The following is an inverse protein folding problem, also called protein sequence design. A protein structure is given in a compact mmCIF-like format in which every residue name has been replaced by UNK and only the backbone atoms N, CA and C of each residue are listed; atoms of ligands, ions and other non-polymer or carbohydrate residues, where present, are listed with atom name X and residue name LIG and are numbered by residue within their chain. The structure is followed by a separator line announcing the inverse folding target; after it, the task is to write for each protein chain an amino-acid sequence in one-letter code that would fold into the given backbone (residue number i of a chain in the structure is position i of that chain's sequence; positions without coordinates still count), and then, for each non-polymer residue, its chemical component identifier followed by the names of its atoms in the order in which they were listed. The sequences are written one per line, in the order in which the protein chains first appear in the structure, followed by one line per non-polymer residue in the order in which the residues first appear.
data_IF_018208742074
#
_entry.id   IF_018208742074
#
_cell.length_a   1.000
_cell.length_b   1.000
_cell.length_c   1.000
_cell.angle_alpha   90.00
_cell.angle_beta   90.00
_cell.angle_gamma   90.00
#
_symmetry.space_group_name_H-M   'P 1'
#
loop_
_entity.id
_entity.type
_entity.pdbx_description
1 polymer ?
#
# COMPACT_ATOMS: atom_id res chain seq x y z
N UNK A 1 -15.90 7.34 3.50
CA UNK A 1 -17.60 6.56 3.70
C UNK A 1 -16.67 5.88 5.31
N UNK A 2 -17.40 6.20 6.18
CA UNK A 2 -17.09 5.15 7.46
C UNK A 2 -17.64 4.01 7.68
N UNK A 3 -19.32 4.48 7.16
CA UNK A 3 -20.46 3.32 7.17
C UNK A 3 -20.58 2.48 6.28
N UNK A 4 -19.99 2.59 4.97
CA UNK A 4 -20.55 2.31 3.20
C UNK A 4 -21.52 3.01 2.87
N UNK A 5 -21.37 2.51 1.31
CA UNK A 5 -22.24 3.22 0.35
C UNK A 5 -23.73 2.36 1.13
N UNK A 6 -24.96 3.41 1.33
CA UNK A 6 -26.46 3.10 1.17
C UNK A 6 -26.80 3.22 2.55
N UNK A 7 -25.95 3.48 3.40
CA UNK A 7 -26.26 4.10 4.94
C UNK A 7 -26.42 5.17 5.80
N UNK A 8 -26.30 6.00 4.26
CA UNK A 8 -26.64 7.24 5.09
C UNK A 8 -27.20 8.20 3.94
N UNK A 9 -28.07 9.21 3.90
CA UNK A 9 -28.58 9.85 2.88
C UNK A 9 -27.85 11.25 2.57
N UNK A 10 -28.15 11.57 1.17
CA UNK A 10 -27.80 13.70 1.38
C UNK A 10 -28.04 14.12 2.06
N UNK A 11 -28.98 14.43 3.03
CA UNK A 11 -29.19 14.67 3.75
C UNK A 11 -28.08 14.98 5.24
N UNK A 12 -27.91 13.52 5.52
CA UNK A 12 -26.88 13.35 6.66
C UNK A 12 -25.08 14.00 6.42
N UNK A 13 -25.14 13.77 4.82
CA UNK A 13 -23.61 14.33 4.57
C UNK A 13 -23.59 15.95 4.96
N UNK A 14 -24.78 16.60 4.61
CA UNK A 14 -25.05 17.90 4.48
C UNK A 14 -25.00 18.31 5.95
N UNK A 15 -25.91 17.66 6.56
CA UNK A 15 -25.75 18.36 8.54
C UNK A 15 -25.00 17.71 9.22
N UNK A 16 -23.81 16.50 8.59
CA UNK A 16 -22.64 16.36 9.13
C UNK A 16 -21.31 17.39 8.78
N UNK A 17 -21.53 17.95 7.24
CA UNK A 17 -20.72 18.47 7.25
C UNK A 17 -20.69 20.15 7.80
N UNK A 18 -21.61 20.45 8.38
CA UNK A 18 -22.43 21.45 8.79
C UNK A 18 -21.73 21.59 10.32
N UNK A 19 -21.64 20.39 11.10
CA UNK A 19 -21.15 20.07 12.19
C UNK A 19 -19.49 19.92 12.21
N UNK A 20 -18.91 19.74 11.18
CA UNK A 20 -17.25 19.89 10.68
C UNK A 20 -16.76 21.23 10.47
N UNK A 21 -17.70 21.91 10.41
CA UNK A 21 -16.86 23.13 10.53
C UNK A 21 -16.23 23.75 11.61
N UNK A 22 -15.35 24.72 10.80
CA UNK A 22 -14.56 25.12 12.21
C UNK A 22 -13.13 24.23 12.54
N UNK A 23 -13.24 23.14 11.91
CA UNK A 23 -12.48 21.98 12.18
C UNK A 23 -11.26 22.45 10.85
N UNK A 24 -10.15 22.39 11.54
CA UNK A 24 -9.11 22.48 10.60
C UNK A 24 -7.44 22.47 10.95
N UNK A 25 -6.76 23.08 10.64
CA UNK A 25 -5.03 23.06 11.13
C UNK A 25 -4.55 24.12 11.28
N UNK A 26 -3.55 24.76 11.78
CA UNK A 26 -2.42 25.46 11.49
C UNK A 26 -1.57 25.22 11.11
N UNK A 27 -0.06 26.35 10.61
CA UNK A 27 0.89 26.19 10.03
C UNK A 27 1.47 24.82 9.85
N UNK A 28 1.68 24.72 11.29
CA UNK A 28 2.08 23.18 12.10
C UNK A 28 1.80 21.69 11.76
N UNK A 29 0.64 21.94 11.04
CA UNK A 29 -0.59 20.75 10.34
C UNK A 29 -1.21 20.50 12.07
N UNK A 30 -1.08 20.85 13.17
CA UNK A 30 -2.04 20.26 14.43
C UNK A 30 -2.90 20.72 14.00
N UNK A 31 -4.43 19.77 14.86
CA UNK A 31 -5.77 20.19 14.73
C UNK A 31 -5.81 21.37 15.54
N UNK A 32 -6.77 22.26 14.54
CA UNK A 32 -7.36 23.14 15.42
C UNK A 32 -8.53 23.50 15.46
N UNK A 33 -9.08 23.94 16.34
CA UNK A 33 -10.88 24.39 16.38
C UNK A 33 -11.49 26.02 16.67
N UNK A 34 -11.73 26.01 15.13
CA UNK A 34 -12.05 27.42 15.00
C UNK A 34 -13.57 27.90 15.24
N UNK A 35 -14.04 28.64 16.82
CA UNK A 35 -15.33 28.11 17.26
C UNK A 35 -16.20 29.66 15.90
N UNK A 36 -15.69 30.59 15.81
CA UNK A 36 -16.61 31.55 14.53
C UNK A 36 -16.39 31.07 13.21
N UNK A 37 -15.89 30.16 12.95
CA UNK A 37 -15.89 29.31 12.36
C UNK A 37 -17.35 28.66 11.56
N UNK A 38 -17.54 28.32 13.33
CA UNK A 38 -18.62 26.70 12.82
C UNK A 38 -19.54 26.89 13.09
N UNK A 39 -20.53 26.54 12.78
CA UNK A 39 -22.15 26.63 12.47
C UNK A 39 -22.81 25.92 13.46
N UNK A 40 -23.04 27.03 14.67
CA UNK A 40 -23.70 26.49 16.04
C UNK A 40 -25.46 26.42 15.87
N UNK A 41 -26.01 26.44 14.84
CA UNK A 41 -27.52 25.69 14.58
C UNK A 41 -27.44 24.38 15.09
N UNK A 42 -28.83 24.24 15.40
CA UNK A 42 -28.98 22.53 15.54
C UNK A 42 -28.90 22.01 14.25
N UNK A 43 -28.84 20.54 14.36
CA UNK A 43 -28.10 19.54 13.24
C UNK A 43 -28.73 18.53 13.18
N UNK A 44 -28.85 18.11 12.22
CA UNK A 44 -29.98 16.14 12.65
C UNK A 44 -29.17 14.94 11.12
N UNK A 45 -28.51 14.12 12.35
CA UNK A 45 -27.58 13.28 11.64
C UNK A 45 -27.93 11.91 12.16
N UNK A 46 -28.15 10.92 11.16
CA UNK A 46 -28.69 9.97 11.56
C UNK A 46 -29.60 9.34 12.28
N UNK A 47 -31.00 10.20 12.48
CA UNK A 47 -32.32 10.44 12.95
C UNK A 47 -32.11 11.29 14.31
N UNK A 48 -30.67 11.49 15.04
CA UNK A 48 -30.12 12.54 16.01
C UNK A 48 -30.46 13.85 15.61
N UNK A 49 -30.76 14.86 16.72
CA UNK A 49 -30.98 16.07 16.50
C UNK A 49 -30.38 16.64 17.36
N UNK A 50 -29.48 17.91 17.89
CA UNK A 50 -28.80 18.84 18.56
C UNK A 50 -27.95 19.46 17.76
N UNK A 51 -27.44 20.39 18.77
CA UNK A 51 -26.24 21.12 18.49
C UNK A 51 -24.83 20.82 18.32
N UNK A 52 -24.73 19.73 17.29
CA UNK A 52 -23.40 18.62 17.54
C UNK A 52 -22.31 19.61 16.51
N UNK A 53 -20.81 19.06 17.14
CA UNK A 53 -19.89 19.59 16.25
C UNK A 53 -19.44 18.37 16.00
N UNK A 54 -17.80 18.44 15.29
CA UNK A 54 -17.42 16.66 14.43
C UNK A 54 -17.39 15.82 15.43
N UNK A 55 -16.84 15.77 16.59
CA UNK A 55 -16.56 14.58 17.57
C UNK A 55 -18.11 14.00 17.88
N UNK A 56 -19.12 14.58 18.03
CA UNK A 56 -20.22 14.41 18.07
C UNK A 56 -20.82 13.48 17.13
N UNK A 57 -20.47 13.74 15.74
CA UNK A 57 -21.43 13.20 14.43
C UNK A 57 -20.44 11.90 14.57
N UNK A 58 -18.85 11.90 14.40
CA UNK A 58 -17.83 11.45 14.79
C UNK A 58 -18.58 10.08 16.07
N UNK A 59 -18.95 10.09 17.29
CA UNK A 59 -20.01 9.26 17.96
C UNK A 59 -20.98 8.56 17.61
N UNK A 60 -21.97 9.66 16.94
CA UNK A 60 -22.86 8.96 16.25
C UNK A 60 -23.10 8.11 15.26
N UNK A 61 -21.70 7.98 14.55
CA UNK A 61 -21.56 7.44 13.43
C UNK A 61 -20.90 5.75 14.09
N UNK A 62 -20.45 6.05 15.11
CA UNK A 62 -19.67 4.62 16.06
C UNK A 62 -20.56 3.82 16.56
N UNK A 63 -21.45 5.02 16.55
CA UNK A 63 -22.82 3.87 17.85
C UNK A 63 -23.74 3.25 16.63
N UNK A 64 -23.21 3.13 14.97
CA UNK A 64 -23.87 2.15 14.29
C UNK A 64 -23.08 1.13 13.76
N UNK A 65 -24.09 -0.34 14.33
CA UNK A 65 -23.26 -1.29 13.90
C UNK A 65 -22.28 -1.50 13.08
N UNK A 66 -22.97 -1.13 11.86
CA UNK A 66 -22.91 -1.01 10.52
C UNK A 66 -21.35 -0.84 9.84
N UNK A 67 -20.93 0.35 10.93
CA UNK A 67 -19.54 1.63 10.89
C UNK A 67 -18.94 0.36 11.13
N UNK A 68 -18.62 -0.36 12.45
CA UNK A 68 -17.66 -1.42 12.64
C UNK A 68 -17.56 -2.92 11.54
N UNK A 69 -18.41 -2.78 10.80
CA UNK A 69 -18.58 -3.90 10.09
C UNK A 69 -18.26 -3.34 8.47
N UNK A 70 -17.85 -2.14 8.23
CA UNK A 70 -17.70 -1.63 7.33
C UNK A 70 -16.19 -1.29 7.62
N UNK A 71 -15.38 -0.93 8.71
CA UNK A 71 -14.56 -0.92 9.03
C UNK A 71 -13.29 -1.99 8.76
N UNK A 72 -13.99 -3.00 9.55
CA UNK A 72 -13.59 -4.30 9.71
C UNK A 72 -13.65 -5.09 8.50
N UNK A 73 -14.43 -4.99 7.76
CA UNK A 73 -14.34 -5.46 6.19
C UNK A 73 -13.22 -5.04 5.26
N UNK A 74 -12.67 -3.25 5.47
CA UNK A 74 -11.51 -2.74 5.57
C UNK A 74 -10.43 -3.52 5.61
N UNK A 75 -10.10 -3.68 7.16
CA UNK A 75 -8.95 -4.10 7.51
C UNK A 75 -8.16 -5.79 7.42
N UNK A 76 -9.93 -6.47 7.16
CA UNK A 76 -9.75 -7.46 6.81
C UNK A 76 -8.97 -7.69 5.23
N UNK A 77 -9.93 -7.16 4.38
CA UNK A 77 -9.34 -6.74 3.22
C UNK A 77 -7.56 -6.66 2.80
N UNK A 78 -7.07 -5.76 3.89
CA UNK A 78 -5.82 -5.33 3.72
C UNK A 78 -4.96 -6.16 4.45
N UNK A 79 -5.46 -6.72 5.43
CA UNK A 79 -4.70 -7.82 6.21
C UNK A 79 -4.64 -9.84 6.07
N UNK A 80 -5.68 -9.83 5.62
CA UNK A 80 -5.94 -11.02 5.54
C UNK A 80 -6.37 -11.93 3.89
N UNK A 81 -7.47 -10.68 3.43
CA UNK A 81 -7.43 -11.49 2.08
C UNK A 81 -8.64 -10.62 1.11
N UNK A 82 -8.31 -10.51 -0.33
CA UNK A 82 -9.11 -9.70 -0.84
C UNK A 82 -10.84 -10.25 -0.85
N UNK A 83 -10.79 -11.36 -0.73
CA UNK A 83 -11.79 -12.17 -0.80
C UNK A 83 -12.28 -12.39 0.58
N UNK A 84 -13.72 -11.40 0.90
CA UNK A 84 -14.35 -11.37 2.31
C UNK A 84 -14.69 -12.71 2.84
N UNK A 85 -15.24 -13.21 3.87
CA UNK A 85 -15.55 -14.36 4.60
C UNK A 85 -16.24 -13.27 4.95
N UNK A 86 -17.41 -13.97 5.13
CA UNK A 86 -18.86 -12.87 5.99
C UNK A 86 -18.81 -13.04 7.30
N UNK A 87 -18.81 -14.68 7.40
CA UNK A 87 -18.89 -15.15 8.77
C UNK A 87 -17.80 -14.50 10.38
N UNK A 88 -16.41 -14.79 9.33
CA UNK A 88 -15.41 -14.47 10.25
C UNK A 88 -15.27 -12.47 10.55
N UNK A 89 -15.78 -12.15 9.03
CA UNK A 89 -15.99 -10.65 9.16
C UNK A 89 -16.98 -9.91 10.35
N UNK A 90 -18.19 -10.74 10.41
CA UNK A 90 -18.91 -10.77 11.43
C UNK A 90 -18.69 -11.00 12.64
N UNK A 91 -18.19 -11.78 13.22
CA UNK A 91 -17.59 -11.81 14.20
C UNK A 91 -16.77 -11.34 14.59
N UNK A 92 -15.98 -11.03 13.61
CA UNK A 92 -14.71 -9.91 14.33
C UNK A 92 -15.41 -8.33 14.27
N UNK A 93 -16.50 -7.86 13.72
CA UNK A 93 -17.15 -6.72 14.13
C UNK A 93 -18.02 -6.48 14.74
N UNK A 94 -18.40 -7.19 15.57
CA UNK A 94 -19.04 -7.41 16.14
C UNK A 94 -18.32 -7.33 17.96
N UNK A 95 -17.19 -7.91 17.69
CA UNK A 95 -16.05 -8.14 18.42
C UNK A 95 -15.76 -6.51 18.44
N UNK A 96 -15.32 -6.14 17.93
CA UNK A 96 -14.54 -4.80 17.39
C UNK A 96 -15.28 -3.46 17.71
N UNK A 97 -16.72 -3.56 17.54
CA UNK A 97 -18.29 -2.91 18.44
C UNK A 97 -18.31 -2.93 19.53
N UNK A 98 -18.10 -4.22 20.49
CA UNK A 98 -18.47 -4.58 21.88
C UNK A 98 -17.00 -3.70 22.74
N UNK A 99 -16.24 -3.49 22.20
CA UNK A 99 -14.46 -3.18 22.55
C UNK A 99 -14.67 -1.99 22.19
N UNK A 100 -15.08 -0.93 22.20
CA UNK A 100 -15.35 0.54 21.35
C UNK A 100 -14.95 1.12 21.03
N UNK A 101 -14.24 -0.45 19.29
CA UNK A 101 -13.33 0.30 18.29
C UNK A 101 -12.23 0.19 18.71
N UNK A 102 -11.95 -0.61 19.52
CA UNK A 102 -10.01 -0.81 19.97
C UNK A 102 -9.73 -1.77 18.65
N UNK A 103 -8.50 -0.99 18.10
CA UNK A 103 -8.01 -1.44 16.54
C UNK A 103 -7.25 -2.91 17.38
N UNK A 104 -6.24 -2.25 18.42
CA UNK A 104 -5.63 -3.51 18.72
C UNK A 104 -6.10 -4.83 19.38
N UNK A 105 -7.36 -4.21 19.69
CA UNK A 105 -8.01 -5.80 19.84
C UNK A 105 -8.60 -6.86 18.46
N UNK A 106 -9.01 -6.05 17.61
CA UNK A 106 -9.00 -6.43 16.49
C UNK A 106 -8.02 -7.12 15.42
N UNK A 107 -6.97 -6.56 15.54
CA UNK A 107 -5.98 -7.19 14.72
C UNK A 107 -5.20 -7.97 15.84
N UNK A 108 -5.53 -8.42 16.77
CA UNK A 108 -5.37 -9.44 18.07
C UNK A 108 -6.07 -10.60 18.01
N UNK A 109 -7.41 -10.55 17.48
CA UNK A 109 -8.56 -11.48 16.98
C UNK A 109 -8.28 -11.85 15.47
N UNK A 110 -7.75 -11.18 14.84
CA UNK A 110 -7.06 -11.70 13.80
C UNK A 110 -5.97 -12.57 13.37
N UNK A 111 -4.39 -11.91 14.23
CA UNK A 111 -3.33 -12.49 14.61
C UNK A 111 -3.67 -13.74 15.03
N UNK A 112 -4.20 -13.66 16.11
CA UNK A 112 -4.36 -15.12 17.20
C UNK A 112 -5.37 -16.30 16.29
N UNK A 113 -6.20 -16.30 15.31
CA UNK A 113 -7.36 -16.66 14.72
C UNK A 113 -6.19 -17.87 13.93
N UNK A 114 -6.81 -19.39 14.05
CA UNK A 114 -6.09 -20.29 13.01
C UNK A 114 -6.39 -20.45 11.70
N UNK A 115 -7.52 -19.53 11.50
CA UNK A 115 -7.85 -19.70 9.84
C UNK A 115 -7.26 -18.33 9.78
N UNK A 116 -6.45 -17.32 10.39
CA UNK A 116 -5.61 -16.53 9.49
C UNK A 116 -4.43 -17.60 8.60
N UNK A 117 -3.85 -18.55 9.56
CA UNK A 117 -2.76 -18.73 9.00
C UNK A 117 -2.87 -20.14 7.60
N UNK A 118 -4.01 -19.87 7.22
CA UNK A 118 -4.81 -21.23 6.30
C UNK A 118 -3.84 -20.50 4.68
N UNK A 119 -3.61 -21.83 3.93
CA UNK A 119 -2.81 -21.72 2.82
C UNK A 119 -3.38 -20.47 2.01
N UNK A 120 -4.69 -20.28 1.83
CA UNK A 120 -5.88 -19.80 1.17
C UNK A 120 -5.28 -18.23 1.47
N UNK A 121 -4.83 -17.50 2.52
CA UNK A 121 -4.47 -16.43 2.81
C UNK A 121 -3.17 -15.91 3.28
N UNK A 122 -2.54 -16.66 2.65
CA UNK A 122 -0.85 -16.49 2.41
C UNK A 122 -0.58 -16.23 1.10
N UNK A 123 0.43 -15.50 1.05
CA UNK A 123 0.72 -14.51 -0.40
C UNK A 123 -0.44 -14.84 -1.62
N UNK A 124 -1.76 -14.42 -1.22
CA UNK A 124 -2.96 -14.41 -2.23
C UNK A 124 -3.14 -13.11 -2.27
N UNK A 125 -2.18 -11.68 -1.90
CA UNK A 125 -2.13 -10.46 -2.16
C UNK A 125 -1.08 -9.83 -2.98
N UNK A 126 -1.97 -8.92 -4.25
CA UNK A 126 -0.86 -8.42 -4.85
C UNK A 126 -0.68 -7.20 -3.99
N UNK A 127 1.14 -7.04 -3.73
CA UNK A 127 1.57 -6.05 -2.87
C UNK A 127 1.03 -4.64 -3.39
N UNK A 128 0.63 -3.32 -3.00
CA UNK A 128 0.34 -2.17 -3.12
C UNK A 128 2.07 -1.77 -3.43
N UNK A 129 1.97 -0.47 -4.67
CA UNK A 129 3.27 0.02 -4.78
C UNK A 129 4.39 0.16 -3.58
N UNK A 130 3.65 0.69 -2.46
CA UNK A 130 4.44 0.87 -1.21
C UNK A 130 5.06 -0.54 -0.91
N UNK A 131 4.00 -1.07 -0.59
CA UNK A 131 4.70 -2.40 0.07
C UNK A 131 5.67 -3.05 -0.85
N UNK A 132 5.53 -2.81 -2.44
CA UNK A 132 7.09 -3.51 -3.23
C UNK A 132 8.34 -2.72 -3.06
N UNK A 133 7.70 -1.36 -3.08
CA UNK A 133 9.45 -0.76 -2.72
C UNK A 133 10.33 -1.03 -1.16
N UNK A 134 9.33 -1.03 -0.13
CA UNK A 134 9.27 -0.92 1.22
C UNK A 134 10.09 -2.83 0.86
N UNK A 135 9.20 -3.40 0.70
CA UNK A 135 9.67 -4.98 0.74
C UNK A 135 11.16 -5.42 0.10
N UNK A 136 11.35 -4.69 -0.90
CA UNK A 136 12.91 -4.52 -1.52
C UNK A 136 13.62 -3.67 -0.84
N UNK A 137 13.59 -2.96 -0.12
CA UNK A 137 14.33 -2.03 0.68
C UNK A 137 14.24 -2.86 1.73
N UNK A 138 13.46 -3.01 2.87
CA UNK A 138 13.89 -4.08 3.73
C UNK A 138 14.49 -5.50 3.58
N UNK A 139 15.03 -5.95 2.28
CA UNK A 139 15.80 -7.06 2.15
C UNK A 139 16.96 -6.45 1.06
N UNK A 140 17.38 -5.43 0.49
CA UNK A 140 18.46 -5.40 0.45
C UNK A 140 18.34 -3.69 0.82
N UNK A 141 19.36 -3.81 1.91
CA UNK A 141 19.76 -2.43 2.63
C UNK A 141 20.56 -1.40 1.66
N UNK A 142 19.44 -1.00 1.01
CA UNK A 142 19.75 0.67 0.31
C UNK A 142 19.89 1.94 0.38
N UNK A 143 20.35 2.99 0.17
CA UNK A 143 19.89 4.19 0.06
C UNK A 143 20.05 4.54 -1.44
N UNK A 144 18.69 5.08 -1.94
CA UNK A 144 18.43 5.69 -3.10
C UNK A 144 19.50 7.24 -3.24
N UNK A 145 20.17 6.84 -4.63
CA UNK A 145 20.87 7.88 -4.79
C UNK A 145 20.29 9.18 -5.29
N UNK A 146 18.73 9.64 -5.06
CA UNK A 146 18.34 10.80 -5.35
C UNK A 146 16.71 10.58 -4.66
N UNK A 147 16.38 11.45 -3.70
CA UNK A 147 15.11 11.17 -2.93
C UNK A 147 13.65 11.49 -3.53
N UNK A 148 13.95 12.52 -5.21
CA UNK A 148 13.28 12.73 -5.71
C UNK A 148 13.10 11.09 -6.93
N UNK A 149 14.00 10.17 -6.72
CA UNK A 149 13.58 8.78 -7.46
C UNK A 149 12.60 7.67 -6.54
N UNK A 150 12.55 8.23 -5.35
CA UNK A 150 11.32 7.15 -4.38
C UNK A 150 9.93 7.94 -4.83
N UNK A 151 9.58 9.41 -5.44
CA UNK A 151 8.22 10.37 -5.72
C UNK A 151 8.31 9.84 -7.28
N UNK A 152 8.96 9.92 -7.95
CA UNK A 152 8.92 9.30 -9.57
C UNK A 152 8.28 7.54 -9.27
N UNK A 153 9.10 6.53 -8.91
CA UNK A 153 8.48 5.28 -8.65
C UNK A 153 6.97 5.42 -8.32
N UNK A 154 6.47 5.88 -7.05
CA UNK A 154 5.23 6.25 -6.43
C UNK A 154 4.25 6.81 -7.71
N UNK A 155 4.76 7.80 -8.29
CA UNK A 155 3.91 8.03 -9.43
C UNK A 155 3.69 7.09 -10.52
N UNK A 156 4.60 6.89 -11.21
CA UNK A 156 4.88 5.63 -12.23
C UNK A 156 3.82 4.45 -11.38
N UNK A 157 3.95 3.94 -10.58
CA UNK A 157 3.08 3.14 -9.85
C UNK A 157 2.05 2.80 -9.64
N UNK A 158 1.38 4.70 -9.82
CA UNK A 158 0.30 4.91 -8.95
C UNK A 158 -0.46 4.75 -7.73
N UNK A 159 0.62 4.78 -6.58
CA UNK A 159 0.52 5.04 -5.38
C UNK A 159 1.51 6.17 -4.51
N UNK A 160 0.69 7.60 -4.83
CA UNK A 160 1.48 8.79 -3.81
C UNK A 160 1.45 8.72 -2.15
N UNK A 161 2.20 8.46 -1.74
CA UNK A 161 1.77 8.68 -0.13
C UNK A 161 1.15 9.91 0.14
N UNK A 162 0.42 9.86 0.52
CA UNK A 162 -0.39 11.17 1.34
C UNK A 162 -1.34 12.00 0.20
N UNK A 163 -1.55 11.56 -0.94
CA UNK A 163 -2.22 11.95 -1.92
C UNK A 163 -3.13 10.72 -2.50
N UNK A 164 -4.15 10.08 -1.61
CA UNK A 164 -5.06 9.54 -2.67
C UNK A 164 -5.92 9.76 -4.02
N UNK A 165 -6.20 9.34 -4.93
CA UNK A 165 -6.96 9.75 -6.19
C UNK A 165 -8.47 10.36 -5.48
N UNK A 166 -9.00 9.99 -4.81
CA UNK A 166 -10.25 10.34 -4.03
C UNK A 166 -10.62 10.09 -2.89
N UNK A 167 -11.49 10.22 -2.33
CA UNK A 167 -12.23 9.87 -0.97
C UNK A 167 -12.16 8.40 -0.38
N UNK A 168 -12.30 7.60 -1.15
CA UNK A 168 -12.25 5.87 -1.09
C UNK A 168 -10.77 6.05 -1.18
N UNK A 169 -9.73 6.46 -1.23
CA UNK A 169 -8.20 6.12 -1.11
C UNK A 169 -7.93 4.98 -2.43
N UNK A 170 -6.80 4.64 -2.76
CA UNK A 170 -6.42 3.61 -3.47
C UNK A 170 -7.43 2.38 -4.16
N UNK A 171 -7.76 2.16 -5.14
CA UNK A 171 -8.11 0.38 -5.48
C UNK A 171 -7.31 -0.09 -5.17
N UNK A 172 -7.41 -1.42 -4.33
CA UNK A 172 -6.17 -2.32 -4.26
C UNK A 172 -6.17 -3.39 -5.04
N UNK A 173 -5.76 -4.93 -4.93
CA UNK A 173 -5.78 -5.92 -5.85
C UNK A 173 -5.22 -5.74 -6.95
N UNK A 174 -5.38 -6.18 -8.40
CA UNK A 174 -5.85 -6.17 -9.08
C UNK A 174 -5.51 -4.87 -10.05
N UNK A 175 -5.94 -3.92 -9.28
CA UNK A 175 -5.55 -2.53 -10.27
C UNK A 175 -4.34 -2.24 -10.13
N UNK A 176 -3.28 -2.56 -9.50
CA UNK A 176 -2.20 -2.72 -9.46
C UNK A 176 -1.38 -2.54 -10.37
N UNK A 177 -2.17 -3.51 -10.91
CA UNK A 177 -1.60 -4.14 -12.49
C UNK A 177 -2.19 -3.98 -13.62
N UNK A 178 -0.96 -3.22 -14.35
CA UNK A 178 -1.81 -2.85 -15.87
C UNK A 178 -0.54 -3.39 -16.75
N UNK A 179 -0.26 -3.08 -18.23
CA UNK A 179 0.23 -3.58 -19.12
C UNK A 179 1.42 -2.59 -18.91
N UNK A 180 1.77 -1.56 -18.33
CA UNK A 180 2.55 -0.60 -17.93
C UNK A 180 3.31 -0.98 -16.76
N UNK A 181 2.55 -0.79 -15.92
CA UNK A 181 2.91 -0.94 -14.55
C UNK A 181 3.77 -2.39 -14.09
N UNK A 182 3.24 -3.55 -14.74
CA UNK A 182 3.21 -4.64 -14.47
C UNK A 182 4.92 -5.14 -15.50
N UNK A 183 4.93 -3.82 -16.26
CA UNK A 183 6.38 -4.15 -16.31
C UNK A 183 7.75 -3.34 -15.72
N UNK A 184 7.58 -2.03 -15.24
CA UNK A 184 7.87 -1.33 -14.13
C UNK A 184 8.21 -2.21 -13.01
N UNK A 185 7.21 -3.27 -12.91
CA UNK A 185 7.32 -4.15 -10.98
C UNK A 185 8.41 -4.98 -11.34
N UNK A 186 8.01 -5.49 -12.45
CA UNK A 186 9.36 -6.66 -12.71
C UNK A 186 10.78 -6.01 -12.74
N UNK A 187 10.87 -5.17 -13.55
CA UNK A 187 12.08 -4.90 -13.85
C UNK A 187 13.03 -3.74 -12.66
N UNK A 188 11.68 -3.39 -11.76
CA UNK A 188 12.31 -2.12 -10.83
C UNK A 188 13.61 -2.63 -9.60
N UNK A 189 13.37 -3.88 -9.42
CA UNK A 189 14.95 -4.82 -8.84
C UNK A 189 16.28 -4.40 -9.60
N UNK A 190 16.20 -4.82 -11.21
CA UNK A 190 17.23 -4.74 -11.74
C UNK A 190 17.26 -3.03 -11.82
N UNK A 191 16.33 -1.99 -12.03
CA UNK A 191 16.89 -0.90 -11.90
C UNK A 191 17.93 -0.27 -10.75
N UNK A 192 17.10 -0.74 -9.88
CA UNK A 192 17.56 -0.50 -8.49
C UNK A 192 19.17 -0.77 -7.98
N UNK A 193 19.40 -1.99 -9.02
CA UNK A 193 21.00 -2.92 -8.48
C UNK A 193 21.79 -2.69 -9.63
N UNK A 194 21.56 -2.41 -11.34
CA UNK A 194 22.29 -2.90 -11.89
C UNK A 194 22.28 -0.87 -12.78
N UNK A 195 21.71 -0.19 -11.97
CA UNK A 195 21.97 1.28 -12.46
C UNK A 195 21.56 0.88 -14.03
N UNK A 196 20.98 0.54 -14.20
CA UNK A 196 20.46 0.29 -15.61
C UNK A 196 19.01 1.56 -16.15
N UNK A 197 18.79 1.83 -16.89
CA UNK A 197 18.15 2.97 -17.46
C UNK A 197 16.80 2.21 -18.16
N UNK A 198 15.33 2.60 -17.72
CA UNK A 198 14.39 2.06 -18.14
C UNK A 198 14.09 3.31 -18.85
N UNK A 199 13.61 3.41 -20.16
CA UNK A 199 12.83 4.58 -21.00
C UNK A 199 11.39 4.33 -19.95
N UNK A 200 10.58 4.92 -19.21
CA UNK A 200 9.78 4.48 -18.57
C UNK A 200 9.08 6.09 -18.64
N UNK A 201 7.76 6.31 -19.04
CA UNK A 201 6.60 7.60 -18.96
C UNK A 201 5.96 7.09 -18.17
N UNK A 202 6.13 8.47 -16.92
CA UNK A 202 4.75 8.27 -15.70
C UNK A 202 3.56 8.22 -16.95
N UNK A 203 2.21 7.58 -16.44
CA UNK A 203 0.98 7.93 -16.53
C UNK A 203 0.21 9.21 -16.44
N UNK A 204 0.08 10.01 -17.57
CA UNK A 204 -0.73 11.13 -17.39
C UNK A 204 -2.19 10.64 -16.69
N UNK A 205 -2.64 11.29 -15.86
CA UNK A 205 -3.52 10.55 -15.39
C UNK A 205 -4.24 12.26 -15.34
N UNK A 206 -5.25 11.91 -16.37
CA UNK A 206 -6.43 13.26 -16.74
C UNK A 206 -7.68 13.41 -16.10
N UNK A 207 -7.59 12.43 -14.77
CA UNK A 207 -9.02 12.62 -14.24
C UNK A 207 -8.42 13.21 -12.61
N UNK A 208 -6.66 13.80 -12.62
CA UNK A 208 -6.41 14.14 -11.19
C UNK A 208 -6.20 15.35 -11.52
N UNK A 209 -5.76 15.47 -12.96
CA UNK A 209 -4.85 16.72 -13.16
C UNK A 209 -6.48 18.08 -13.58
N UNK A 210 -7.95 17.84 -13.44
CA UNK A 210 -8.25 19.21 -14.29
C UNK A 210 -8.83 19.57 -14.90
N UNK A 211 -7.77 18.81 -16.45
CA UNK A 211 -7.33 19.69 -17.44
C UNK A 211 -6.69 20.35 -17.28
N UNK A 212 -5.39 20.41 -16.73
CA UNK A 212 -4.41 21.37 -16.24
C UNK A 212 -2.92 20.58 -16.99
N UNK A 213 -2.87 19.89 -18.05
CA UNK A 213 -2.57 19.75 -19.28
C UNK A 213 -1.29 20.25 -19.48
N UNK A 214 -1.28 21.99 -19.47
CA UNK A 214 -0.44 22.85 -19.96
C UNK A 214 0.78 22.54 -19.60
N UNK A 215 0.57 23.12 -18.57
CA UNK A 215 2.23 23.24 -17.25
C UNK A 215 2.54 22.08 -16.54
N UNK A 216 1.75 21.00 -16.64
CA UNK A 216 2.58 19.51 -16.09
C UNK A 216 3.53 19.18 -17.34
N UNK A 217 2.85 18.89 -18.80
CA UNK A 217 3.61 18.56 -19.62
C UNK A 217 5.16 19.24 -20.03
N UNK A 218 4.70 20.60 -19.63
CA UNK A 218 6.56 21.05 -19.69
C UNK A 218 7.55 20.43 -18.51
N UNK A 219 6.74 19.94 -17.49
CA UNK A 219 7.29 19.57 -16.43
C UNK A 219 7.81 18.06 -16.52
N UNK A 220 6.61 17.21 -17.39
CA UNK A 220 7.13 16.09 -17.72
C UNK A 220 8.16 15.74 -18.46
N UNK A 221 8.51 16.95 -19.72
CA UNK A 221 9.57 16.75 -20.63
C UNK A 221 10.66 16.93 -19.76
N UNK A 222 10.68 17.86 -18.68
CA UNK A 222 11.94 17.94 -17.90
C UNK A 222 12.14 17.00 -17.50
N UNK A 223 11.12 15.80 -16.73
CA UNK A 223 11.25 14.51 -15.93
C UNK A 223 11.80 13.58 -17.22
N UNK A 224 11.85 13.51 -18.14
CA UNK A 224 12.29 12.68 -19.36
C UNK A 224 13.77 12.75 -19.14
N UNK A 225 14.23 13.90 -18.86
CA UNK A 225 15.96 13.78 -18.59
C UNK A 225 16.18 12.91 -17.46
N UNK A 226 15.43 12.67 -16.49
CA UNK A 226 15.65 12.49 -14.90
C UNK A 226 15.74 10.68 -15.24
N UNK A 227 14.70 9.92 -15.69
CA UNK A 227 14.58 8.67 -15.74
C UNK A 227 15.71 7.90 -16.64
N UNK A 228 16.90 8.78 -17.47
CA UNK A 228 17.88 8.19 -17.95
C UNK A 228 19.07 7.89 -17.20
N UNK A 229 18.78 8.59 -15.73
CA UNK A 229 20.28 8.53 -14.84
C UNK A 229 19.85 8.71 -13.55
N UNK A 230 19.21 8.36 -12.88
CA UNK A 230 18.62 9.19 -11.94
C UNK A 230 18.14 8.03 -10.78
N UNK A 231 17.67 6.92 -11.13
CA UNK A 231 16.87 5.81 -10.12
C UNK A 231 17.81 4.66 -9.72
N UNK A 232 19.66 4.92 -9.80
CA UNK A 232 20.27 3.79 -9.20
C UNK A 232 19.91 3.94 -7.26
N UNK A 233 20.43 2.84 -6.84
CA UNK A 233 20.32 2.35 -5.26
C UNK A 233 22.14 2.32 -4.79
N UNK A 234 22.37 2.74 -4.04
CA UNK A 234 23.98 1.93 -3.65
C UNK A 234 23.49 0.70 -2.19
N UNK A 235 23.35 -0.42 -2.87
CA UNK A 235 22.86 -1.11 -2.45
C UNK A 235 24.35 -2.04 -1.05
N UNK A 236 23.91 -2.27 0.33
CA UNK A 236 24.93 -3.27 1.12
C UNK A 236 24.83 -4.89 0.84
N UNK A 237 25.51 -5.36 -0.10
CA UNK A 237 25.84 -6.30 -0.20
C UNK A 237 26.33 -7.35 1.05
N UNK A 238 27.49 -6.83 1.38
CA UNK A 238 27.81 -7.39 2.46
C UNK A 238 27.17 -7.81 3.77
N UNK A 239 25.81 -7.28 4.16
CA UNK A 239 25.16 -7.68 4.76
C UNK A 239 23.93 -8.56 4.48
N UNK A 240 23.26 -8.76 3.21
CA UNK A 240 22.75 -9.94 2.42
C UNK A 240 23.49 -11.02 2.19
N UNK A 241 25.00 -11.07 1.96
CA UNK A 241 25.64 -12.24 1.62
C UNK A 241 25.84 -12.79 3.25
N UNK A 242 26.01 -12.08 4.15
CA UNK A 242 26.04 -12.69 5.82
C UNK A 242 24.92 -13.35 6.18
N UNK A 243 23.45 -12.76 5.30
CA UNK A 243 22.52 -13.89 5.98
C UNK A 243 22.53 -15.46 5.44
N UNK A 244 23.25 -15.52 3.97
CA UNK A 244 23.50 -16.57 3.12
C UNK A 244 25.13 -17.36 3.59
N UNK A 245 25.52 -17.05 4.83
CA UNK A 245 27.54 -17.62 4.47
C UNK A 245 27.12 -18.73 5.30
N UNK A 246 26.41 -19.20 6.11
CA UNK A 246 26.12 -20.74 6.33
C UNK A 246 25.70 -21.93 5.85
N UNK A 247 24.83 -21.24 4.44
CA UNK A 247 24.11 -22.13 3.81
C UNK A 247 24.94 -22.87 2.62
N UNK A 248 25.01 -24.12 2.46
CA UNK A 248 25.41 -24.48 1.48
C UNK A 248 25.43 -24.32 0.06
N UNK A 249 26.09 -24.40 -1.32
CA UNK A 249 25.98 -23.78 -2.43
C UNK A 249 24.69 -24.34 -3.25
N UNK A 250 24.68 -25.70 -2.65
CA UNK A 250 23.94 -26.27 -3.34
C UNK A 250 22.03 -26.03 -3.08
N UNK A 251 22.22 -25.28 -1.71
CA UNK A 251 20.30 -25.58 -1.44
C UNK A 251 20.49 -23.71 -0.89
N UNK A 252 21.37 -23.18 -1.80
CA UNK A 252 21.66 -21.28 -1.57
C UNK A 252 20.57 -20.96 -2.48
N UNK A 253 19.91 -21.68 -3.35
CA UNK A 253 18.44 -20.94 -4.52
C UNK A 253 17.48 -21.12 -3.51
N UNK A 254 17.21 -21.87 -3.15
CA UNK A 254 16.21 -22.78 -2.32
C UNK A 254 16.51 -21.82 -0.99
N UNK A 255 17.05 -21.39 -0.08
CA UNK A 255 17.02 -20.70 0.93
C UNK A 255 16.62 -19.61 0.18
N UNK A 256 17.35 -18.96 -0.23
CA UNK A 256 16.93 -17.89 -0.93
C UNK A 256 15.63 -17.64 -1.60
N UNK A 257 14.95 -18.49 -1.71
CA UNK A 257 13.84 -18.30 -2.22
C UNK A 257 12.55 -18.82 -1.47
N UNK A 258 13.00 -19.29 -0.64
CA UNK A 258 11.87 -19.61 0.96
C UNK A 258 12.25 -17.98 1.90
N UNK A 259 13.13 -17.48 1.57
CA UNK A 259 13.38 -15.81 2.35
C UNK A 259 12.42 -14.78 1.73
N UNK A 260 13.14 -15.19 0.22
CA UNK A 260 12.12 -13.75 -0.20
C UNK A 260 10.30 -14.19 -0.57
N UNK A 261 9.95 -15.34 -0.97
CA UNK A 261 8.66 -15.15 -1.89
C UNK A 261 7.93 -16.10 -0.28
N UNK A 262 6.77 -15.67 -0.06
CA UNK A 262 5.77 -16.08 0.57
C UNK A 262 4.61 -17.05 -0.02
N UNK A 263 4.70 -17.00 -1.03
CA UNK A 263 4.38 -18.28 -2.35
C UNK A 263 5.17 -19.07 -1.98
N UNK A 264 4.12 -20.78 -1.99
CA UNK A 264 5.08 -21.88 -2.12
C UNK A 264 5.73 -21.43 -3.64
N UNK A 265 6.99 -21.39 -3.64
CA UNK A 265 7.59 -21.18 -4.75
C UNK A 265 6.99 -22.51 -6.10
N UNK A 266 6.60 -21.52 -7.04
CA UNK A 266 6.60 -22.14 -8.89
C UNK A 266 8.18 -21.98 -9.87
N UNK A 267 8.70 -21.18 -9.06
CA UNK A 267 9.41 -20.44 -9.60
C UNK A 267 10.36 -21.58 -9.81
N UNK A 268 10.35 -22.08 -11.86
CA UNK A 268 11.09 -23.32 -12.10
C UNK A 268 12.79 -23.29 -11.78
N UNK A 269 13.17 -23.91 -11.67
CA UNK A 269 14.87 -23.64 -11.07
C UNK A 269 15.64 -23.66 -12.68
N UNK A 270 15.40 -24.41 -13.32
CA UNK A 270 16.01 -24.32 -14.81
C UNK A 270 15.88 -22.96 -15.38
N UNK A 271 14.84 -21.90 -15.51
CA UNK A 271 14.40 -20.86 -15.43
C UNK A 271 15.36 -20.07 -14.99
N UNK A 272 15.75 -19.88 -13.79
CA UNK A 272 16.72 -19.46 -13.22
C UNK A 272 18.16 -19.64 -13.19
N UNK A 273 18.42 -20.44 -13.23
CA UNK A 273 19.82 -21.31 -13.78
C UNK A 273 20.54 -20.12 -14.87
N UNK A 274 19.38 -20.21 -15.96
CA UNK A 274 19.76 -19.30 -17.11
C UNK A 274 20.39 -17.78 -17.01
N UNK A 275 19.87 -17.26 -15.45
CA UNK A 275 20.36 -16.35 -15.61
C UNK A 275 20.89 -15.33 -14.02
N UNK A 276 21.39 -16.66 -13.70
CA UNK A 276 21.97 -16.58 -12.55
C UNK A 276 23.77 -16.38 -13.02
N UNK A 277 24.28 -15.64 -12.16
CA UNK A 277 26.17 -15.52 -12.25
C UNK A 277 26.36 -17.25 -11.59
N UNK A 278 27.82 -17.65 -12.23
CA UNK A 278 28.15 -19.00 -11.92
C UNK A 278 29.44 -18.35 -10.93
N UNK A 279 30.09 -17.59 -11.36
CA UNK A 279 31.43 -16.87 -11.06
C UNK A 279 31.58 -17.26 -9.89
N UNK A 280 30.95 -16.22 -8.59
CA UNK A 280 31.69 -15.94 -7.39
C UNK A 280 30.29 -16.37 -6.75
N UNK A 281 30.04 -16.90 -5.44
CA UNK A 281 29.37 -17.35 -4.44
C UNK A 281 28.71 -15.93 -4.18
N UNK A 282 28.97 -14.58 -4.25
CA UNK A 282 28.79 -12.93 -4.24
C UNK A 282 27.73 -12.65 -4.84
N UNK A 283 28.34 -12.95 -6.36
CA UNK A 283 27.62 -12.31 -7.87
C UNK A 283 26.23 -13.60 -8.11
N UNK A 284 26.65 -14.97 -7.05
CA UNK A 284 25.36 -15.68 -7.83
C UNK A 284 24.08 -15.01 -6.97
N UNK A 285 24.83 -14.79 -5.33
CA UNK A 285 23.54 -14.51 -4.47
C UNK A 285 22.89 -13.23 -5.01
N UNK A 286 23.36 -12.40 -5.37
CA UNK A 286 23.39 -11.15 -5.76
C UNK A 286 22.43 -11.35 -7.04
N UNK A 287 22.77 -12.14 -7.84
CA UNK A 287 21.91 -12.63 -9.28
C UNK A 287 20.62 -13.31 -8.59
N UNK A 288 20.68 -14.10 -7.96
CA UNK A 288 19.61 -15.09 -7.52
C UNK A 288 18.13 -14.08 -7.42
N UNK A 289 18.99 -13.29 -5.74
CA UNK A 289 18.31 -12.46 -4.83
C UNK A 289 17.11 -11.12 -6.44
N UNK A 290 17.92 -10.37 -7.24
CA UNK A 290 17.28 -9.74 -8.40
C UNK A 290 16.45 -10.71 -9.09
N UNK A 291 16.64 -11.85 -9.84
CA UNK A 291 15.80 -12.23 -10.51
C UNK A 291 14.38 -13.18 -9.87
N UNK A 292 14.65 -13.31 -8.50
CA UNK A 292 13.62 -14.21 -7.41
C UNK A 292 12.71 -12.52 -7.24
N UNK A 293 13.20 -11.14 -7.28
CA UNK A 293 12.56 -9.95 -7.19
C UNK A 293 11.55 -9.50 -8.33
N UNK A 294 12.50 -10.11 -9.51
CA UNK A 294 11.14 -10.05 -11.15
C UNK A 294 10.61 -10.70 -10.70
N UNK A 295 9.98 -11.86 -10.60
CA UNK A 295 8.81 -12.44 -10.96
C UNK A 295 7.96 -12.04 -10.27
N UNK A 296 6.91 -12.75 -10.85
CA UNK A 296 5.58 -12.50 -10.43
C UNK A 296 5.05 -13.10 -9.17
N UNK A 297 5.62 -13.63 -8.33
CA UNK A 297 5.62 -14.70 -6.90
C UNK A 297 6.39 -13.33 -6.17
N UNK A 298 7.33 -12.87 -6.28
CA UNK A 298 7.68 -11.72 -5.48
C UNK A 298 6.82 -10.60 -5.49
N UNK A 299 5.39 -10.75 -6.31
CA UNK A 299 4.83 -9.58 -6.33
C UNK A 299 4.07 -9.95 -5.63
N UNK A 300 3.66 -10.83 -5.08
CA UNK A 300 2.35 -11.66 -3.94
C UNK A 300 3.17 -11.50 -2.71
N UNK A 301 1.72 -11.28 -1.66
CA UNK A 301 2.22 -11.53 -0.02
C UNK A 301 0.98 -12.21 0.58
#
# INVERSE_FOLDING_TARGET
FTMGRGNYTEKDIKEAARAFTGWGYNGQGEFVFRQNQHDTGSKTVLGKTGNFDGDDVLNILLEQPHTAVYITKKIYKEFVNEELNDANVQWLAQRFYDNNYDITKLLQDIYTSDWFYTEKNIGNKIKSPIQLTAGIRRFLPMELEKDESQLLFQKILGQILFYPPNVAGWPGGKTWIDSSTLMVRLQLPQVLAAKESINITAKNDDDVNMGMVKEEQLRINRNKAYVNKGASAVIDWTLVNKVFEKTAREKLSQKIADTLLQTGSRVDAALLDNYIAKDSRENFVKTTVIQLMTTPEYQLC
#
